data_IF_032699305525
#
_entry.id   IF_032699305525
#
_cell.length_a   1.000
_cell.length_b   1.000
_cell.length_c   1.000
_cell.angle_alpha   90.00
_cell.angle_beta   90.00
_cell.angle_gamma   90.00
#
_symmetry.space_group_name_H-M   'P 1'
#
loop_
_entity.id
_entity.type
_entity.pdbx_description
1 polymer ?
#
# COMPACT_ATOMS: atom_id res chain seq x y z
N UNK A 1 -18.56 9.85 -8.49
CA UNK A 1 -18.91 8.56 -6.85
C UNK A 1 -18.13 8.26 -6.44
N UNK A 2 -16.65 7.19 -7.36
CA UNK A 2 -16.06 6.86 -6.82
C UNK A 2 -14.58 7.69 -5.84
N UNK A 3 -14.65 8.86 -6.08
CA UNK A 3 -13.51 9.86 -5.90
C UNK A 3 -14.07 9.75 -4.23
N UNK A 4 -14.97 10.75 -3.99
CA UNK A 4 -15.88 10.85 -2.49
C UNK A 4 -15.80 9.51 -1.73
N UNK A 5 -15.89 8.44 -2.51
CA UNK A 5 -16.25 7.24 -1.27
C UNK A 5 -14.44 6.68 -0.78
N UNK A 6 -13.46 6.91 -1.92
CA UNK A 6 -11.97 7.19 -1.47
C UNK A 6 -11.41 7.80 -0.30
N UNK A 7 -12.17 8.99 -0.57
CA UNK A 7 -12.10 10.22 -0.01
C UNK A 7 -12.61 9.72 1.84
N UNK A 8 -14.01 9.75 1.80
CA UNK A 8 -14.58 9.08 2.60
C UNK A 8 -14.00 7.90 3.92
N UNK A 9 -13.40 6.85 3.36
CA UNK A 9 -12.99 5.66 3.43
C UNK A 9 -11.34 6.09 4.42
N UNK A 10 -10.70 7.32 3.38
CA UNK A 10 -9.56 7.35 4.37
C UNK A 10 -9.81 8.52 5.06
N UNK A 11 -10.89 9.59 5.15
CA UNK A 11 -11.08 10.11 6.27
C UNK A 11 -11.71 9.45 7.85
N UNK A 12 -12.48 8.00 7.36
CA UNK A 12 -12.88 7.53 8.34
C UNK A 12 -11.86 6.62 8.66
N UNK A 13 -10.45 6.11 8.45
CA UNK A 13 -9.92 5.68 8.39
C UNK A 13 -9.07 6.59 9.62
N UNK A 14 -8.53 8.00 9.12
CA UNK A 14 -7.68 8.79 10.01
C UNK A 14 -8.67 9.33 11.20
N UNK A 15 -9.96 9.31 11.55
CA UNK A 15 -10.93 9.55 12.58
C UNK A 15 -10.81 8.25 13.70
N UNK A 16 -10.84 7.39 13.42
CA UNK A 16 -10.93 6.13 14.23
C UNK A 16 -9.69 5.58 14.89
N UNK A 17 -8.18 5.83 13.83
CA UNK A 17 -7.37 5.61 14.36
C UNK A 17 -6.65 7.05 15.00
N UNK A 18 -7.04 7.87 14.87
CA UNK A 18 -7.06 9.18 15.82
C UNK A 18 -5.46 9.85 14.58
N UNK A 19 -5.15 9.50 13.44
CA UNK A 19 -3.82 9.64 12.25
C UNK A 19 -4.59 10.91 11.89
N UNK A 20 -3.18 11.82 11.56
CA UNK A 20 -3.08 12.92 10.58
C UNK A 20 -3.32 12.67 9.24
N UNK A 21 -3.85 12.81 8.62
CA UNK A 21 -4.14 12.57 6.95
C UNK A 21 -3.78 13.63 6.65
N UNK A 22 -2.65 13.96 6.03
CA UNK A 22 -1.95 14.64 4.74
C UNK A 22 -2.85 14.04 3.13
N UNK A 23 -3.59 15.29 2.77
CA UNK A 23 -3.94 15.25 1.37
C UNK A 23 -3.14 15.81 0.49
N UNK A 24 -2.45 15.65 -0.90
CA UNK A 24 -2.37 16.19 -1.77
C UNK A 24 -3.09 16.09 -3.04
N UNK A 25 -3.69 17.34 -3.98
CA UNK A 25 -3.85 17.03 -4.75
C UNK A 25 -3.33 17.58 -6.08
N UNK A 26 -2.73 16.96 -7.29
CA UNK A 26 -2.09 17.80 -8.20
C UNK A 26 -2.12 17.45 -9.62
N UNK A 27 -1.59 16.39 -10.42
CA UNK A 27 -1.71 15.43 -10.99
C UNK A 27 -2.34 14.43 -10.79
N UNK A 28 -1.64 13.89 -9.43
CA UNK A 28 -2.54 12.82 -8.95
C UNK A 28 -2.93 13.02 -7.38
N UNK A 29 -4.31 12.62 -7.35
CA UNK A 29 -4.45 12.29 -5.75
C UNK A 29 -3.36 11.23 -4.60
N UNK A 30 -2.81 12.01 -3.79
CA UNK A 30 -2.34 11.65 -2.84
C UNK A 30 -2.98 11.58 -1.46
N UNK A 31 -2.96 10.41 -0.12
CA UNK A 31 -2.88 10.02 0.80
C UNK A 31 -2.20 9.93 1.51
N UNK A 32 -1.68 10.10 2.21
CA UNK A 32 -0.46 10.43 3.06
C UNK A 32 -0.43 10.09 4.75
N UNK A 33 -0.54 8.50 5.59
CA UNK A 33 -0.61 8.57 6.75
C UNK A 33 0.53 8.46 7.57
N UNK A 34 1.30 8.55 8.49
CA UNK A 34 2.07 8.35 9.61
C UNK A 34 1.83 7.73 10.92
N UNK A 35 2.44 6.53 11.44
CA UNK A 35 2.63 5.97 12.27
C UNK A 35 3.71 5.15 12.50
N UNK A 36 4.38 5.11 13.82
CA UNK A 36 5.20 4.27 14.10
C UNK A 36 6.92 4.24 13.08
N UNK A 37 6.80 5.71 12.68
CA UNK A 37 8.16 5.87 11.80
C UNK A 37 7.65 5.28 10.65
N UNK A 38 6.49 4.38 10.34
CA UNK A 38 6.04 4.14 8.74
C UNK A 38 4.99 5.00 8.14
N UNK A 39 5.21 5.22 7.21
CA UNK A 39 4.56 5.84 6.25
C UNK A 39 3.63 5.67 5.10
N UNK A 40 2.33 5.46 5.00
CA UNK A 40 1.74 4.54 4.09
C UNK A 40 1.11 5.77 3.50
N UNK A 41 1.28 5.39 1.94
CA UNK A 41 0.60 5.96 0.75
C UNK A 41 -0.10 5.70 -0.34
N UNK A 42 -1.34 6.19 -0.08
CA UNK A 42 -2.09 6.03 -1.63
C UNK A 42 -1.88 6.67 -2.28
N UNK A 43 -1.96 6.51 -4.19
CA UNK A 43 -1.81 7.19 -4.99
C UNK A 43 -2.75 6.66 -5.99
N UNK A 44 -3.34 7.58 -7.05
CA UNK A 44 -3.57 7.48 -8.16
C UNK A 44 -3.98 8.62 -8.85
N UNK A 45 -3.95 8.73 -9.86
CA UNK A 45 -5.35 9.48 -11.01
C UNK A 45 -6.33 9.66 -10.97
N UNK A 46 -6.81 10.90 -10.98
CA UNK A 46 -7.88 11.27 -10.47
C UNK A 46 -9.04 10.91 -11.91
N UNK A 47 -8.50 11.27 -12.45
CA UNK A 47 -9.42 10.87 -14.17
C UNK A 47 -9.35 8.99 -14.28
N UNK A 48 -8.47 8.65 -13.81
CA UNK A 48 -8.32 6.82 -13.99
C UNK A 48 -7.32 6.04 -12.60
N UNK A 49 -8.86 5.93 -11.91
CA UNK A 49 -7.96 5.21 -10.72
C UNK A 49 -7.98 4.20 -10.28
N UNK A 50 -7.64 2.92 -11.70
CA UNK A 50 -7.56 1.66 -11.95
C UNK A 50 -5.80 2.13 -11.44
N UNK A 51 -5.36 2.84 -11.88
CA UNK A 51 -4.13 3.40 -12.15
C UNK A 51 -3.98 3.86 -10.86
N UNK A 52 -3.88 3.00 -9.81
CA UNK A 52 -4.15 3.35 -8.49
C UNK A 52 -2.83 2.68 -7.37
N UNK A 53 -2.05 2.93 -6.38
CA UNK A 53 -0.65 2.21 -5.82
C UNK A 53 -1.17 2.43 -4.26
N UNK A 54 -0.78 1.44 -3.84
CA UNK A 54 -0.51 2.04 -2.15
C UNK A 54 0.77 1.28 -1.47
N UNK A 55 1.80 2.42 -1.07
CA UNK A 55 3.33 1.94 -0.58
C UNK A 55 2.90 2.25 0.50
N UNK A 56 3.95 1.59 1.17
CA UNK A 56 4.28 1.36 2.76
C UNK A 56 5.89 1.00 3.26
N UNK A 57 6.40 2.07 3.48
CA UNK A 57 7.52 1.81 4.49
C UNK A 57 7.91 2.85 4.97
N UNK A 58 9.12 3.06 5.56
CA UNK A 58 9.51 3.66 6.41
C UNK A 58 9.53 5.13 5.95
N UNK A 59 8.93 6.50 6.58
CA UNK A 59 9.72 7.76 6.79
C UNK A 59 11.33 8.37 6.32
N UNK A 60 11.87 7.69 6.48
CA UNK A 60 13.82 7.74 5.85
C UNK A 60 13.23 6.91 4.69
N UNK A 61 12.72 6.44 4.04
CA UNK A 61 12.83 5.58 3.06
C UNK A 61 13.35 6.22 1.66
N UNK A 62 14.54 5.78 1.83
CA UNK A 62 15.32 6.52 0.25
C UNK A 62 14.86 6.15 -1.07
N UNK A 63 16.17 5.89 -1.82
CA UNK A 63 15.49 5.23 -2.63
C UNK A 63 16.19 3.63 -3.02
N UNK A 64 15.44 2.59 -3.37
CA UNK A 64 15.23 1.51 -3.64
C UNK A 64 16.57 0.91 -4.37
N UNK A 65 17.41 0.11 -4.22
CA UNK A 65 18.72 -0.24 -4.72
C UNK A 65 18.17 -1.43 -5.02
N UNK A 66 17.77 -2.11 -4.22
CA UNK A 66 17.33 -4.22 -4.32
C UNK A 66 15.70 -3.99 -4.75
N UNK A 67 14.75 -4.36 -5.98
CA UNK A 67 13.99 -4.58 -6.03
C UNK A 67 13.22 -5.57 -6.43
N UNK A 68 12.27 -6.40 -5.50
CA UNK A 68 11.87 -7.87 -5.78
C UNK A 68 10.12 -7.60 -6.39
N UNK A 69 9.64 -7.84 -7.32
CA UNK A 69 8.22 -8.04 -7.51
C UNK A 69 7.36 -9.40 -7.82
N UNK A 70 6.22 -9.84 -7.05
CA UNK A 70 5.89 -10.69 -7.79
C UNK A 70 4.63 -10.09 -8.00
N UNK A 71 3.95 -10.65 -9.57
CA UNK A 71 2.74 -10.57 -9.83
C UNK A 71 1.93 -11.67 -10.67
N UNK A 72 0.52 -11.92 -10.63
CA UNK A 72 0.05 -12.76 -11.54
C UNK A 72 -0.04 -11.98 -12.64
N UNK A 73 0.18 -13.06 -13.49
CA UNK A 73 -0.49 -12.22 -14.85
C UNK A 73 -2.01 -11.87 -15.27
N UNK A 74 -2.54 -10.43 -14.95
CA UNK A 74 -3.62 -10.86 -15.34
C UNK A 74 -3.57 -10.08 -17.19
N UNK A 75 -4.95 -10.64 -17.40
CA UNK A 75 -5.10 -10.18 -18.75
C UNK A 75 -5.50 -8.84 -19.01
N UNK A 76 -5.00 -7.83 -19.95
CA UNK A 76 -5.48 -6.56 -19.95
C UNK A 76 -4.17 -5.64 -19.47
N UNK A 77 -3.57 -6.18 -18.56
CA UNK A 77 -2.55 -5.02 -17.40
C UNK A 77 -1.06 -5.39 -18.22
N UNK A 78 -0.33 -4.53 -18.07
CA UNK A 78 1.12 -4.89 -18.54
C UNK A 78 1.56 -5.37 -17.04
N UNK A 79 2.62 -6.30 -17.18
CA UNK A 79 3.05 -7.18 -15.78
C UNK A 79 4.43 -6.80 -15.55
N UNK A 80 4.52 -6.49 -14.54
CA UNK A 80 5.55 -5.67 -13.32
C UNK A 80 6.71 -6.19 -13.82
N UNK A 81 8.14 -5.15 -14.22
CA UNK A 81 8.76 -5.72 -15.18
C UNK A 81 9.64 -6.24 -14.02
N UNK A 82 10.79 -7.24 -14.64
CA UNK A 82 11.70 -7.83 -13.84
C UNK A 82 11.62 -9.36 -13.05
N UNK A 83 11.44 -10.20 -13.59
CA UNK A 83 10.94 -10.98 -12.47
C UNK A 83 12.50 -11.88 -11.34
N UNK A 84 13.74 -11.25 -11.95
CA UNK A 84 14.89 -11.83 -11.43
C UNK A 84 15.33 -11.66 -9.74
N UNK A 85 14.68 -12.36 -8.94
CA UNK A 85 15.70 -13.18 -8.15
C UNK A 85 14.76 -13.82 -6.74
N UNK A 86 14.58 -15.04 -6.48
CA UNK A 86 13.92 -15.55 -5.87
C UNK A 86 14.26 -15.77 -4.72
N UNK A 87 14.28 -14.28 -3.74
CA UNK A 87 14.40 -14.25 -2.05
C UNK A 87 13.18 -13.99 -2.00
N UNK A 88 12.73 -15.05 -1.69
CA UNK A 88 11.00 -14.46 -1.04
C UNK A 88 11.56 -14.08 0.73
N UNK A 89 10.62 -13.16 0.41
CA UNK A 89 10.35 -12.12 1.77
C UNK A 89 9.48 -12.60 2.53
N UNK A 90 8.71 -12.42 3.48
CA UNK A 90 7.83 -13.23 4.53
C UNK A 90 6.90 -14.24 3.64
N UNK A 91 6.65 -15.17 3.95
CA UNK A 91 5.60 -15.94 2.78
C UNK A 91 4.58 -15.56 3.15
N UNK A 92 4.23 -14.55 3.81
CA UNK A 92 3.04 -14.05 4.75
C UNK A 92 2.30 -13.52 3.66
N UNK A 93 2.84 -12.59 3.11
CA UNK A 93 3.27 -11.41 2.18
C UNK A 93 2.56 -12.01 0.36
N UNK A 94 2.62 -13.38 0.49
CA UNK A 94 2.45 -13.59 -1.06
C UNK A 94 1.03 -13.98 -0.86
N UNK A 95 -0.03 -13.90 -0.15
CA UNK A 95 -1.33 -14.02 0.17
C UNK A 95 -2.04 -12.70 -0.83
N UNK A 96 -0.96 -11.72 -0.76
CA UNK A 96 -1.46 -10.61 -1.59
C UNK A 96 -1.58 -10.68 -2.72
N UNK A 97 -0.28 -11.53 -3.57
CA UNK A 97 -0.26 -11.78 -5.03
C UNK A 97 -1.55 -12.49 -5.63
N UNK A 98 -2.47 -12.69 -4.80
CA UNK A 98 -3.71 -13.02 -5.27
C UNK A 98 -4.46 -11.87 -6.30
N UNK A 99 -4.45 -10.92 -5.28
CA UNK A 99 -4.97 -9.82 -5.76
C UNK A 99 -4.42 -8.12 -5.68
N UNK A 100 -3.09 -8.39 -5.52
CA UNK A 100 -2.37 -7.39 -6.02
C UNK A 100 -0.85 -7.90 -6.90
N UNK A 101 -0.35 -7.03 -7.58
CA UNK A 101 1.38 -7.21 -8.08
C UNK A 101 1.98 -6.71 -6.88
N UNK A 102 2.50 -7.28 -5.70
CA UNK A 102 3.52 -7.00 -5.23
C UNK A 102 4.93 -6.96 -5.25
N UNK A 103 5.86 -4.93 -5.10
CA UNK A 103 6.53 -4.80 -5.44
C UNK A 103 7.16 -4.65 -3.77
N UNK A 104 8.48 -4.98 -3.54
CA UNK A 104 9.41 -4.91 -2.37
C UNK A 104 10.65 -4.36 -2.76
N UNK A 105 10.83 -3.27 -2.35
CA UNK A 105 11.77 -2.54 -2.60
C UNK A 105 13.13 -2.55 -1.34
N UNK A 106 13.89 -2.42 -1.43
CA UNK A 106 15.34 -2.37 -0.12
C UNK A 106 15.98 -1.28 -0.41
N UNK A 107 16.27 -0.56 0.55
CA UNK A 107 17.43 0.95 0.60
C UNK A 107 18.50 0.50 1.20
N UNK A 108 19.92 1.54 0.68
CA UNK A 108 20.70 1.18 1.38
C UNK A 108 21.23 0.77 2.74
N UNK A 109 19.54 1.39 3.12
CA UNK A 109 20.32 0.99 4.72
C UNK A 109 19.47 -0.07 5.44
N UNK A 110 18.80 -0.51 4.12
CA UNK A 110 17.87 -2.23 4.72
C UNK A 110 16.91 -2.09 5.45
N UNK A 111 16.31 -0.82 4.81
CA UNK A 111 15.04 -0.64 5.02
C UNK A 111 14.52 -0.83 4.03
N UNK A 112 12.76 -1.28 4.51
CA UNK A 112 11.57 -2.23 3.09
C UNK A 112 10.61 -1.36 2.70
N UNK A 113 10.49 -0.84 1.84
CA UNK A 113 9.13 -0.43 1.10
C UNK A 113 8.02 -1.48 0.26
N UNK A 114 6.80 -1.65 0.63
CA UNK A 114 6.15 -2.40 0.28
C UNK A 114 4.87 -1.75 -0.63
N UNK A 115 5.00 -2.11 -1.79
CA UNK A 115 3.89 -1.28 -2.91
C UNK A 115 2.95 -2.69 -3.50
N UNK A 116 2.14 -2.11 -3.57
CA UNK A 116 0.82 -2.79 -3.85
C UNK A 116 0.03 -2.08 -5.31
N UNK A 117 -0.38 -3.01 -6.36
CA UNK A 117 -0.99 -2.34 -7.92
C UNK A 117 -1.43 -3.35 -8.40
N UNK A 118 -2.78 -3.21 -8.91
CA UNK A 118 -3.54 -1.86 -8.65
C UNK A 118 -4.04 -2.07 -7.11
N UNK A 119 -4.10 -0.60 -6.38
CA UNK A 119 -4.43 -0.89 -4.82
C UNK A 119 -6.21 0.46 -4.91
N UNK A 120 -7.51 -0.21 -4.95
CA UNK A 120 -8.77 0.85 -4.90
C UNK A 120 -9.09 0.35 -3.91
N UNK A 121 -9.24 1.26 -2.45
CA UNK A 121 -10.06 0.84 -1.61
C UNK A 121 -11.21 1.08 -1.97
N UNK A 122 -12.35 -0.05 -1.48
CA UNK A 122 -13.42 -0.15 -1.91
C UNK A 122 -14.24 0.24 -0.78
N UNK A 123 -13.80 -1.16 0.70
CA UNK A 123 -14.90 -0.96 1.81
C UNK A 123 -13.29 -1.08 2.64
N UNK A 124 -13.57 -0.90 4.13
CA UNK A 124 -13.15 -0.86 5.25
C UNK A 124 -12.09 -2.10 5.37
N UNK A 125 -13.07 -3.29 5.62
CA UNK A 125 -12.33 -4.37 5.47
C UNK A 125 -11.21 -4.64 4.49
N UNK A 126 -11.50 -4.91 3.49
CA UNK A 126 -11.08 -4.95 1.95
C UNK A 126 -9.32 -3.85 1.83
N UNK A 127 -9.81 -2.39 2.11
CA UNK A 127 -8.35 -1.64 2.62
C UNK A 127 -7.65 -1.79 3.74
N UNK A 128 -8.24 -2.34 5.21
CA UNK A 128 -7.39 -2.58 6.21
C UNK A 128 -6.70 -3.75 6.55
N UNK A 129 -6.77 -5.16 5.80
CA UNK A 129 -6.43 -6.20 5.87
C UNK A 129 -5.44 -6.11 5.21
N UNK A 130 -5.20 -5.79 4.04
CA UNK A 130 -3.46 -6.24 3.26
C UNK A 130 -2.57 -4.76 3.83
N UNK A 131 -3.07 -3.62 4.58
CA UNK A 131 -2.20 -3.21 5.41
C UNK A 131 -1.64 -3.76 6.63
N UNK A 132 -2.60 -3.57 7.23
CA UNK A 132 -2.50 -4.88 8.58
C UNK A 132 -1.51 -5.75 8.25
N UNK A 133 -1.32 -6.64 7.68
CA UNK A 133 -1.19 -7.94 7.14
C UNK A 133 0.41 -7.31 6.84
N UNK A 134 0.57 -6.22 5.78
CA UNK A 134 2.45 -5.50 5.40
C UNK A 134 3.03 -5.35 7.03
N UNK A 135 1.96 -4.63 7.77
CA UNK A 135 2.67 -3.78 8.84
C UNK A 135 3.13 -5.51 10.17
N UNK A 136 1.98 -6.09 10.20
CA UNK A 136 2.62 -6.81 11.46
C UNK A 136 3.77 -7.95 10.86
N UNK A 137 3.73 -8.27 9.71
CA UNK A 137 4.94 -8.86 8.85
C UNK A 137 6.28 -8.33 9.14
N UNK A 138 6.09 -7.30 8.51
CA UNK A 138 7.63 -6.03 8.69
C UNK A 138 8.06 -5.81 9.93
N UNK A 139 6.78 -5.37 10.65
CA UNK A 139 7.45 -4.30 11.59
C UNK A 139 6.38 -4.53 12.91
N UNK A 140 5.65 -5.75 13.33
CA UNK A 140 5.15 -6.58 14.07
C UNK A 140 3.94 -5.15 14.54
N UNK A 141 3.44 -4.39 14.04
CA UNK A 141 2.55 -3.51 14.72
C UNK A 141 1.21 -3.67 13.41
N UNK A 142 0.22 -3.21 14.09
CA UNK A 142 -1.28 -2.98 13.28
C UNK A 142 -1.30 -1.51 13.01
N UNK A 143 -1.23 -1.21 11.43
CA UNK A 143 -1.46 0.41 11.06
C UNK A 143 -2.78 0.90 11.65
N UNK A 144 -3.95 -0.05 11.17
CA UNK A 144 -5.53 0.29 11.60
C UNK A 144 -6.06 -0.69 12.61
N UNK A 145 -6.60 -0.08 13.91
CA UNK A 145 -7.72 -0.87 14.59
C UNK A 145 -8.59 -1.52 13.80
N UNK A 146 -8.85 -2.67 14.96
CA UNK A 146 -9.82 -4.09 14.45
C UNK A 146 -11.26 -3.41 14.77
N UNK A 147 -11.32 -2.44 15.50
CA UNK A 147 -12.25 -1.96 16.75
C UNK A 147 -13.62 -1.33 15.65
N UNK A 148 -13.20 -1.16 14.02
CA UNK A 148 -14.40 -1.10 12.82
C UNK A 148 -15.13 -2.04 12.88
N UNK A 149 -16.40 -2.07 13.28
CA UNK A 149 -17.17 -2.74 12.70
C UNK A 149 -17.94 -2.76 11.64
N UNK A 150 -18.55 -2.80 10.29
CA UNK A 150 -19.44 -2.51 9.33
C UNK A 150 -20.36 -2.11 9.43
#
# INVERSE_FOLDING_TARGET
MELKRIDNLWHFFATQNQLFLKKHIDNKVLYVFKKNKIQLIHSFNPRFTAQSSLSIGPESFEMGVETYAASKKRFGLPTALNLHQRLFFPKELLKLTSRYSLIIEKDRFKNLRVTLEPFIPKNIKDTSAPINLICETLWSFRYFSNTVKN
#
